data_IF_920910568445
#
_entry.id   IF_920910568445
#
_cell.length_a   1.000
_cell.length_b   1.000
_cell.length_c   1.000
_cell.angle_alpha   90.00
_cell.angle_beta   90.00
_cell.angle_gamma   90.00
#
_symmetry.space_group_name_H-M   'P 1'
#
loop_
_entity.id
_entity.type
_entity.pdbx_description
1 polymer ?
#
# COMPACT_ATOMS: atom_id res chain seq x y z
N UNK A 1 -64.70 -30.55 -15.19
CA UNK A 1 -65.75 -30.65 -14.27
C UNK A 1 -64.32 -31.05 -13.16
N UNK A 2 -64.61 -30.69 -11.91
CA UNK A 2 -63.86 -30.74 -10.77
C UNK A 2 -64.12 -32.30 -10.25
N UNK A 3 -63.01 -32.48 -9.30
CA UNK A 3 -63.01 -33.85 -8.31
C UNK A 3 -62.31 -33.83 -7.13
N UNK A 4 -62.03 -32.96 -5.87
CA UNK A 4 -61.77 -33.97 -4.99
C UNK A 4 -62.26 -35.66 -4.88
N UNK A 5 -61.68 -35.71 -3.55
CA UNK A 5 -61.63 -35.74 -2.19
C UNK A 5 -60.24 -36.47 -1.78
N UNK A 6 -59.62 -36.12 -0.99
CA UNK A 6 -58.93 -36.92 0.67
C UNK A 6 -59.40 -38.65 0.45
N UNK A 7 -58.50 -39.79 0.65
CA UNK A 7 -57.83 -40.04 2.58
C UNK A 7 -57.51 -41.01 2.49
N UNK A 8 -55.88 -41.06 3.10
CA UNK A 8 -55.74 -42.49 3.65
C UNK A 8 -55.83 -43.97 3.70
N UNK A 9 -54.13 -44.51 3.67
CA UNK A 9 -54.55 -45.58 4.76
C UNK A 9 -53.18 -46.31 4.90
N UNK A 10 -53.28 -45.89 6.56
CA UNK A 10 -52.02 -46.59 7.39
C UNK A 10 -51.98 -48.56 6.94
N UNK A 11 -51.04 -48.88 7.09
CA UNK A 11 -50.66 -50.33 7.07
C UNK A 11 -49.30 -50.07 8.52
N UNK A 12 -49.66 -51.08 9.40
CA UNK A 12 -49.02 -51.11 10.20
C UNK A 12 -48.45 -52.80 10.16
N UNK A 13 -46.84 -52.99 10.48
CA UNK A 13 -47.17 -54.64 11.02
C UNK A 13 -46.00 -54.30 11.49
N UNK A 14 -45.20 -54.08 13.19
CA UNK A 14 -44.42 -54.46 13.85
C UNK A 14 -43.76 -56.05 13.99
N UNK A 15 -42.34 -55.90 13.85
CA UNK A 15 -42.00 -57.27 14.66
C UNK A 15 -41.22 -56.75 15.93
N UNK A 16 -41.52 -57.70 17.45
CA UNK A 16 -41.19 -57.18 18.09
C UNK A 16 -40.45 -58.41 19.24
N UNK A 17 -38.98 -57.93 19.99
CA UNK A 17 -38.86 -59.04 21.21
C UNK A 17 -37.97 -57.91 22.13
N UNK A 18 -38.88 -57.16 22.94
CA UNK A 18 -38.80 -57.58 24.28
C UNK A 18 -37.97 -57.13 25.40
N UNK A 19 -37.65 -55.75 26.13
CA UNK A 19 -38.12 -55.25 27.20
C UNK A 19 -37.72 -55.91 28.56
N UNK A 20 -38.18 -55.05 29.51
CA UNK A 20 -38.25 -54.11 29.82
C UNK A 20 -37.96 -52.96 30.60
N UNK A 21 -38.44 -51.79 31.42
CA UNK A 21 -39.38 -51.12 32.40
C UNK A 21 -37.91 -49.95 32.64
N UNK A 22 -37.51 -48.75 33.25
CA UNK A 22 -38.56 -47.75 33.32
C UNK A 22 -37.92 -46.46 33.81
N UNK A 23 -38.14 -45.09 33.71
CA UNK A 23 -38.64 -43.93 34.03
C UNK A 23 -38.02 -42.74 33.92
N UNK A 24 -38.64 -41.77 33.68
CA UNK A 24 -38.15 -40.35 34.39
C UNK A 24 -36.24 -39.77 33.71
N UNK A 25 -36.18 -38.72 33.73
CA UNK A 25 -36.81 -37.18 33.91
C UNK A 25 -35.71 -36.50 32.46
N UNK A 26 -36.16 -35.45 32.02
CA UNK A 26 -35.90 -34.06 30.99
C UNK A 26 -34.87 -34.05 30.01
N UNK A 27 -35.05 -33.80 28.95
CA UNK A 27 -34.62 -33.43 27.63
C UNK A 27 -34.08 -31.98 28.08
N UNK A 28 -33.20 -31.66 28.85
CA UNK A 28 -32.63 -30.02 28.59
C UNK A 28 -31.41 -29.82 27.83
N UNK A 29 -31.98 -28.60 26.94
CA UNK A 29 -30.41 -28.29 25.60
C UNK A 29 -29.77 -27.98 26.37
N UNK A 30 -28.05 -28.22 25.82
CA UNK A 30 -26.99 -27.87 26.56
C UNK A 30 -27.19 -26.35 27.00
N UNK A 31 -26.61 -26.01 28.09
CA UNK A 31 -26.41 -24.91 28.32
C UNK A 31 -25.14 -24.13 27.63
N UNK A 32 -25.48 -22.54 27.47
CA UNK A 32 -24.05 -22.28 26.68
C UNK A 32 -22.53 -22.17 27.84
N UNK A 33 -22.97 -22.23 28.82
CA UNK A 33 -21.98 -22.47 29.74
C UNK A 33 -21.14 -23.54 30.11
N UNK A 34 -21.35 -24.51 29.19
CA UNK A 34 -21.33 -26.16 28.86
C UNK A 34 -20.24 -25.99 27.58
N UNK A 35 -20.75 -25.79 26.62
CA UNK A 35 -20.17 -25.41 25.16
C UNK A 35 -19.27 -24.91 25.43
N UNK A 36 -19.21 -23.40 26.57
CA UNK A 36 -17.89 -22.97 26.65
C UNK A 36 -17.09 -23.20 27.95
N UNK A 37 -17.36 -24.39 28.53
CA UNK A 37 -16.51 -25.19 29.31
C UNK A 37 -15.85 -26.02 28.36
N UNK A 38 -16.28 -26.61 27.52
CA UNK A 38 -15.71 -27.71 26.52
C UNK A 38 -14.72 -27.02 25.72
N UNK A 39 -15.05 -25.80 25.20
CA UNK A 39 -13.96 -24.51 24.17
C UNK A 39 -12.73 -24.35 25.08
N UNK A 40 -13.22 -24.11 26.49
CA UNK A 40 -11.79 -23.70 26.84
C UNK A 40 -10.89 -24.74 27.30
N UNK A 41 -11.49 -26.14 27.56
CA UNK A 41 -10.75 -27.52 28.03
C UNK A 41 -10.46 -27.80 26.30
N UNK A 42 -10.92 -27.78 25.23
CA UNK A 42 -10.04 -27.55 23.95
C UNK A 42 -8.95 -26.32 23.87
N UNK A 43 -8.87 -25.62 24.35
CA UNK A 43 -8.25 -24.05 24.08
C UNK A 43 -7.15 -24.72 24.71
N UNK A 44 -7.41 -24.93 26.50
CA UNK A 44 -6.39 -25.29 27.34
C UNK A 44 -5.46 -26.68 27.09
N UNK A 45 -6.14 -27.62 26.30
CA UNK A 45 -5.15 -28.60 25.35
C UNK A 45 -4.53 -28.67 24.33
N UNK A 46 -5.63 -27.19 23.45
CA UNK A 46 -4.22 -26.78 22.41
C UNK A 46 -3.07 -26.22 22.99
N UNK A 47 -3.18 -25.34 23.96
CA UNK A 47 -2.27 -24.62 24.91
C UNK A 47 -1.17 -25.26 24.88
N UNK A 48 -1.40 -26.20 25.88
CA UNK A 48 -0.74 -27.41 26.20
C UNK A 48 0.12 -27.96 25.33
N UNK A 49 -0.70 -28.30 23.98
CA UNK A 49 0.05 -29.25 22.85
C UNK A 49 1.31 -28.21 21.98
N UNK A 50 0.91 -26.73 22.81
CA UNK A 50 1.57 -26.06 21.92
C UNK A 50 3.21 -25.73 22.89
N UNK A 51 2.71 -25.75 24.25
CA UNK A 51 3.92 -25.32 25.32
C UNK A 51 4.85 -27.02 25.12
N UNK A 52 4.26 -27.96 24.70
CA UNK A 52 5.14 -29.28 24.52
C UNK A 52 5.37 -29.17 23.25
N UNK A 53 5.18 -27.97 22.44
CA UNK A 53 5.74 -28.21 20.83
C UNK A 53 6.91 -27.08 21.46
N UNK A 54 6.97 -25.86 22.14
CA UNK A 54 8.07 -25.13 22.18
C UNK A 54 9.57 -25.44 23.30
N UNK A 55 8.86 -26.55 23.89
CA UNK A 55 9.78 -26.93 25.38
C UNK A 55 10.56 -27.82 24.43
N UNK A 56 9.50 -28.77 23.61
CA UNK A 56 10.66 -29.33 21.84
C UNK A 56 11.87 -28.90 21.70
N UNK A 57 11.73 -27.33 20.96
CA UNK A 57 11.86 -26.83 19.87
C UNK A 57 13.32 -26.18 20.66
N UNK A 58 12.82 -25.84 21.97
CA UNK A 58 13.56 -25.55 23.51
C UNK A 58 15.12 -26.48 23.69
N UNK A 59 14.91 -27.47 23.14
CA UNK A 59 16.19 -28.48 23.64
C UNK A 59 16.81 -28.92 22.55
N UNK A 60 16.35 -28.52 21.08
CA UNK A 60 17.12 -28.60 20.19
C UNK A 60 17.97 -27.14 19.96
N UNK A 61 19.06 -27.39 20.00
CA UNK A 61 19.88 -25.98 19.88
C UNK A 61 20.47 -25.47 18.96
N UNK A 62 19.44 -25.55 17.79
CA UNK A 62 19.55 -25.58 16.24
C UNK A 62 18.56 -24.05 15.73
N UNK A 63 17.58 -23.77 16.93
CA UNK A 63 16.61 -22.85 16.64
C UNK A 63 16.66 -22.04 17.22
N UNK A 64 17.58 -20.88 17.83
CA UNK A 64 16.78 -19.65 18.19
C UNK A 64 15.82 -18.96 17.56
N UNK A 65 14.61 -19.14 17.79
CA UNK A 65 13.79 -18.24 17.54
C UNK A 65 13.89 -16.54 17.82
N UNK A 66 15.09 -16.32 17.08
CA UNK A 66 15.85 -14.83 17.56
C UNK A 66 14.34 -14.12 17.27
N UNK A 67 13.59 -13.39 18.38
CA UNK A 67 12.54 -12.61 18.14
C UNK A 67 13.44 -11.34 17.45
N UNK A 68 13.12 -11.19 15.80
CA UNK A 68 13.84 -10.41 15.44
C UNK A 68 13.68 -9.18 16.19
N UNK A 69 15.30 -8.62 16.78
CA UNK A 69 14.63 -7.10 17.27
C UNK A 69 14.06 -6.32 15.88
N UNK A 70 13.25 -4.99 15.96
CA UNK A 70 13.11 -4.40 14.85
C UNK A 70 14.40 -3.54 14.15
N UNK A 71 14.33 -4.53 13.30
CA UNK A 71 15.77 -4.05 11.72
C UNK A 71 15.29 -2.80 11.71
N UNK A 72 15.88 -2.21 11.70
CA UNK A 72 16.00 -0.74 11.45
C UNK A 72 16.13 -0.68 9.96
N UNK A 73 14.56 -0.53 8.95
CA UNK A 73 14.87 -0.44 8.05
C UNK A 73 14.76 1.12 7.49
N UNK A 74 15.33 1.27 6.24
CA UNK A 74 15.04 2.53 6.17
C UNK A 74 13.58 2.50 4.51
N UNK A 75 12.80 3.44 4.93
CA UNK A 75 11.07 3.63 4.27
C UNK A 75 11.89 4.59 3.03
N UNK A 76 11.71 4.15 1.75
CA UNK A 76 11.75 4.62 0.57
C UNK A 76 10.81 5.06 -0.18
N UNK A 77 10.31 6.09 -1.06
CA UNK A 77 8.65 6.20 -1.64
C UNK A 77 9.72 6.31 -2.93
N UNK A 78 8.71 6.05 -4.49
CA UNK A 78 9.05 6.58 -5.32
C UNK A 78 8.29 7.14 -5.93
N UNK A 79 8.51 8.05 -6.84
CA UNK A 79 7.86 9.10 -7.65
C UNK A 79 8.43 9.10 -8.83
N UNK A 80 7.04 8.77 -9.70
CA UNK A 80 7.55 9.37 -11.34
C UNK A 80 6.69 10.32 -11.97
N UNK A 81 6.67 10.97 -13.36
CA UNK A 81 5.73 11.28 -13.83
C UNK A 81 4.97 10.14 -15.23
N UNK A 82 6.18 9.24 -15.23
CA UNK A 82 5.97 8.26 -16.22
C UNK A 82 4.87 7.23 -16.02
N UNK A 83 3.79 6.94 -17.40
CA UNK A 83 2.55 5.59 -16.87
C UNK A 83 2.82 5.02 -15.94
N UNK A 84 1.79 4.61 -15.18
CA UNK A 84 1.11 3.59 -14.57
C UNK A 84 1.68 2.27 -15.00
N UNK A 85 2.16 1.70 -15.68
CA UNK A 85 2.71 0.82 -15.96
C UNK A 85 3.99 0.55 -16.13
N UNK A 86 4.94 1.35 -16.02
CA UNK A 86 6.71 2.02 -15.79
C UNK A 86 6.63 1.00 -14.21
N UNK A 87 7.56 -0.15 -15.22
CA UNK A 87 8.21 -0.78 -13.74
C UNK A 87 9.98 -0.54 -13.44
N UNK A 88 10.48 -0.04 -12.23
CA UNK A 88 11.29 0.16 -11.82
C UNK A 88 11.55 -1.34 -11.34
N UNK A 89 12.77 -1.75 -11.73
CA UNK A 89 13.86 -3.18 -11.07
C UNK A 89 14.83 -2.38 -9.76
N UNK A 90 14.33 -2.76 -8.58
CA UNK A 90 15.71 -2.78 -7.50
C UNK A 90 16.46 -3.64 -7.57
N UNK A 91 16.41 -4.47 -8.64
CA UNK A 91 17.96 -5.64 -8.55
C UNK A 91 16.80 -6.60 -6.95
N UNK A 92 17.38 -7.39 -6.35
CA UNK A 92 16.68 -7.78 -4.94
C UNK A 92 15.83 -7.31 -4.17
N UNK A 93 15.69 -6.39 -4.16
CA UNK A 93 14.91 -5.38 -3.29
C UNK A 93 13.43 -5.23 -4.32
N UNK A 94 13.49 -6.17 -5.53
CA UNK A 94 11.88 -6.72 -5.82
C UNK A 94 11.51 -5.26 -7.00
N UNK A 95 10.43 -5.05 -7.96
CA UNK A 95 9.98 -3.96 -8.57
C UNK A 95 9.21 -2.67 -7.98
N UNK A 96 9.67 -1.77 -8.34
CA UNK A 96 8.40 -0.48 -7.97
C UNK A 96 7.30 -0.21 -9.16
N UNK A 97 6.02 -0.12 -8.92
CA UNK A 97 5.37 0.50 -10.35
C UNK A 97 5.12 1.38 -10.21
N UNK A 98 4.74 2.29 -11.48
CA UNK A 98 3.90 3.39 -11.47
C UNK A 98 4.34 4.74 -10.75
N UNK A 99 3.45 5.33 -10.34
CA UNK A 99 3.23 6.98 -9.78
C UNK A 99 4.21 6.94 -8.39
N UNK A 100 3.86 5.69 -7.67
CA UNK A 100 4.06 5.23 -6.25
C UNK A 100 4.29 4.63 -5.98
N UNK A 101 5.80 4.15 -5.61
CA UNK A 101 5.93 2.74 -5.13
C UNK A 101 6.68 3.20 -3.85
N UNK A 102 6.40 2.09 -2.79
CA UNK A 102 6.97 2.58 -1.34
C UNK A 102 7.93 0.89 -1.42
N UNK A 103 9.00 1.04 -0.56
CA UNK A 103 10.11 -0.16 -0.61
C UNK A 103 10.69 0.43 0.62
N UNK A 104 11.24 -1.24 1.68
CA UNK A 104 11.46 -0.90 2.56
C UNK A 104 13.11 -1.32 2.91
N UNK A 105 14.51 -1.04 3.01
CA UNK A 105 15.67 -1.86 2.44
C UNK A 105 16.40 -1.87 4.14
N UNK A 106 16.45 -2.58 4.08
CA UNK A 106 17.53 -2.83 5.61
C UNK A 106 18.90 -2.15 5.58
N UNK A 107 18.79 -1.35 7.01
CA UNK A 107 19.64 0.36 6.99
C UNK A 107 21.10 -0.64 6.52
N UNK A 108 21.39 -1.79 7.16
CA UNK A 108 23.12 -2.47 6.71
C UNK A 108 23.01 -2.54 5.45
N UNK A 109 22.21 -2.78 4.30
CA UNK A 109 22.22 -3.30 3.10
C UNK A 109 21.79 -1.57 1.95
N UNK A 110 21.76 -0.57 3.07
CA UNK A 110 21.36 0.63 2.21
C UNK A 110 22.55 1.57 1.87
N UNK A 111 23.64 1.72 2.69
CA UNK A 111 24.66 2.07 2.36
C UNK A 111 25.88 0.98 1.45
N UNK A 112 24.89 -0.12 1.52
CA UNK A 112 26.25 -1.17 0.37
C UNK A 112 25.43 -1.65 -0.65
N UNK A 113 25.03 -2.77 -0.53
CA UNK A 113 24.43 -3.40 -1.66
C UNK A 113 23.56 -2.61 -2.31
N UNK A 114 22.32 -1.84 -1.94
CA UNK A 114 21.49 -1.18 -2.58
C UNK A 114 21.72 0.11 -3.19
N UNK A 115 22.99 1.03 -2.60
CA UNK A 115 23.49 2.42 -3.14
C UNK A 115 24.15 1.49 -4.40
N UNK A 116 23.62 1.46 -5.48
CA UNK A 116 24.30 1.25 -6.62
C UNK A 116 24.14 2.37 -7.41
N UNK A 117 24.76 2.44 -8.64
CA UNK A 117 25.08 4.39 -9.52
C UNK A 117 23.91 4.44 -9.84
N UNK A 118 22.98 3.09 -10.48
CA UNK A 118 21.39 3.37 -10.76
C UNK A 118 20.42 4.47 -9.78
N UNK A 119 20.33 3.65 -8.34
CA UNK A 119 19.76 3.50 -7.14
C UNK A 119 20.32 5.46 -6.63
N UNK A 120 21.70 5.95 -6.92
CA UNK A 120 22.15 6.65 -6.89
C UNK A 120 21.64 8.24 -7.43
N UNK A 121 21.46 7.48 -8.75
CA UNK A 121 20.87 8.22 -9.88
C UNK A 121 19.13 8.80 -9.52
N UNK A 122 18.77 8.21 -8.83
CA UNK A 122 17.37 8.01 -8.58
C UNK A 122 16.87 9.26 -7.37
N UNK A 123 17.99 9.03 -6.26
CA UNK A 123 18.08 9.96 -5.35
C UNK A 123 18.45 11.03 -5.43
N UNK A 124 19.34 11.45 -6.41
CA UNK A 124 19.75 12.55 -7.11
C UNK A 124 18.89 13.58 -7.33
N UNK A 125 17.97 12.73 -8.58
CA UNK A 125 16.91 12.93 -9.11
C UNK A 125 15.52 13.37 -8.39
N UNK A 126 15.35 12.97 -7.57
CA UNK A 126 14.67 13.40 -5.93
C UNK A 126 13.33 12.15 -6.44
N UNK A 127 14.05 11.41 -7.20
CA UNK A 127 12.61 10.17 -7.73
C UNK A 127 12.12 8.80 -7.19
N UNK A 128 13.26 9.09 -6.23
CA UNK A 128 13.50 7.96 -4.77
C UNK A 128 13.73 8.85 -3.88
N UNK A 129 12.77 9.03 -2.57
CA UNK A 129 12.30 9.49 -1.89
C UNK A 129 12.66 8.71 -0.35
N UNK A 130 13.83 9.57 0.27
CA UNK A 130 13.70 8.80 1.82
C UNK A 130 12.82 9.36 2.42
N UNK A 131 12.34 8.63 3.19
CA UNK A 131 11.27 8.86 4.77
C UNK A 131 11.81 9.03 5.88
N UNK A 132 11.76 7.50 6.28
CA UNK A 132 12.46 7.42 7.26
C UNK A 132 14.16 6.30 7.22
N UNK A 133 14.65 6.36 8.46
CA UNK A 133 15.74 5.28 8.56
C UNK A 133 16.86 5.75 8.66
N UNK A 134 17.06 6.69 8.29
CA UNK A 134 18.16 7.64 8.29
C UNK A 134 18.30 9.13 9.18
N UNK A 135 19.55 8.76 9.88
CA UNK A 135 20.36 9.80 10.60
C UNK A 135 20.12 11.32 9.74
N UNK A 136 20.61 12.40 10.38
CA UNK A 136 20.98 13.68 9.50
C UNK A 136 22.31 13.59 8.85
N UNK A 137 23.13 12.93 9.52
CA UNK A 137 24.43 13.19 8.91
C UNK A 137 24.67 11.97 7.71
N UNK A 138 23.43 10.94 7.61
CA UNK A 138 23.47 9.92 6.33
C UNK A 138 22.39 10.86 5.48
N UNK A 139 21.40 11.46 5.41
CA UNK A 139 20.88 12.12 4.81
C UNK A 139 22.01 13.17 4.12
N UNK A 140 22.98 14.12 4.88
CA UNK A 140 24.09 14.97 4.11
C UNK A 140 24.55 14.09 3.23
N UNK A 141 24.96 12.75 3.97
CA UNK A 141 25.89 12.23 2.72
C UNK A 141 25.70 11.11 1.60
N UNK A 142 24.25 11.43 1.40
CA UNK A 142 23.14 10.47 0.38
C UNK A 142 22.73 12.00 -0.40
N UNK A 143 23.12 13.21 0.24
CA UNK A 143 22.19 14.69 -0.41
C UNK A 143 20.55 14.17 -0.57
N UNK A 144 20.00 13.80 0.77
CA UNK A 144 18.82 13.32 1.00
C UNK A 144 18.24 14.29 1.92
N UNK A 145 18.75 15.52 2.36
CA UNK A 145 18.27 16.21 2.85
C UNK A 145 17.63 17.30 2.63
N UNK A 146 16.04 17.26 2.15
CA UNK A 146 15.04 17.81 1.02
C UNK A 146 14.67 19.19 1.97
N UNK A 147 14.70 20.08 1.52
CA UNK A 147 14.02 21.39 1.75
C UNK A 147 12.82 21.36 2.14
N UNK A 148 11.62 22.11 3.27
CA UNK A 148 10.36 21.90 3.38
C UNK A 148 9.70 22.29 1.89
N UNK A 149 8.62 21.77 1.38
CA UNK A 149 8.00 22.07 -0.10
C UNK A 149 9.14 21.74 -1.11
N UNK A 150 10.02 20.94 -1.23
CA UNK A 150 11.23 20.33 -2.17
C UNK A 150 10.65 19.62 -3.23
N UNK A 151 9.75 18.70 -2.12
CA UNK A 151 9.31 17.20 -2.56
C UNK A 151 7.76 17.17 -2.98
N UNK A 152 7.22 16.71 -4.21
CA UNK A 152 5.86 16.74 -4.13
C UNK A 152 5.15 15.63 -3.32
N UNK A 153 3.79 16.08 -2.61
CA UNK A 153 3.29 14.76 -2.58
C UNK A 153 2.24 13.75 -2.67
N UNK A 154 2.06 12.62 -3.06
CA UNK A 154 1.50 11.85 -4.06
C UNK A 154 0.09 12.25 -3.86
N UNK A 155 -0.11 12.59 -2.89
CA UNK A 155 -1.65 12.68 -2.79
C UNK A 155 -2.00 14.21 -3.01
N UNK A 156 -1.41 15.25 -3.57
CA UNK A 156 -0.98 16.57 -4.22
C UNK A 156 -0.83 16.12 -5.65
N UNK A 157 -0.18 15.21 -5.87
CA UNK A 157 0.36 15.09 -7.35
C UNK A 157 -1.15 14.76 -8.01
N UNK A 158 -2.30 14.01 -7.29
CA UNK A 158 -3.16 13.12 -8.38
C UNK A 158 -4.33 14.36 -7.87
N UNK A 159 -3.62 15.36 -7.19
CA UNK A 159 -5.07 16.34 -6.93
C UNK A 159 -4.52 17.76 -7.72
N UNK A 160 -3.67 17.11 -8.39
CA UNK A 160 -2.58 18.85 -9.08
C UNK A 160 -3.33 19.81 -9.67
N UNK A 161 -4.53 18.94 -10.26
CA UNK A 161 -5.14 19.43 -11.79
C UNK A 161 -6.26 20.24 -11.10
N UNK A 162 -6.84 19.89 -9.76
CA UNK A 162 -7.92 20.42 -8.82
C UNK A 162 -7.19 21.45 -7.88
N UNK A 163 -6.42 21.73 -7.88
CA UNK A 163 -5.67 22.79 -7.10
C UNK A 163 -5.63 24.41 -7.57
N UNK A 164 -6.18 25.12 -6.90
CA UNK A 164 -6.84 26.44 -7.41
C UNK A 164 -4.88 27.46 -7.83
N UNK A 165 -5.00 27.93 -8.78
CA UNK A 165 -4.11 28.67 -9.33
C UNK A 165 -2.82 29.10 -8.56
N UNK A 166 -3.30 30.03 -7.30
CA UNK A 166 -2.04 30.44 -6.50
C UNK A 166 -1.73 29.72 -5.69
N UNK A 167 -2.87 28.63 -5.09
CA UNK A 167 -1.83 27.33 -4.36
C UNK A 167 -0.72 26.73 -4.99
N UNK A 168 -1.41 26.71 -6.46
CA UNK A 168 -0.45 26.01 -7.19
C UNK A 168 0.82 26.63 -7.48
N UNK A 169 0.61 28.08 -7.86
CA UNK A 169 2.30 28.37 -7.94
C UNK A 169 3.03 28.72 -6.67
N UNK A 170 2.52 28.45 -5.37
CA UNK A 170 2.94 28.99 -4.51
C UNK A 170 3.94 27.42 -3.89
N UNK A 171 3.37 26.23 -4.23
CA UNK A 171 4.03 25.03 -4.46
C UNK A 171 5.07 24.51 -5.60
N UNK A 172 4.47 25.46 -6.93
CA UNK A 172 6.04 25.30 -7.89
C UNK A 172 6.78 25.68 -7.46
N UNK A 173 6.90 26.96 -6.83
CA UNK A 173 7.98 27.26 -6.57
C UNK A 173 9.06 27.10 -5.96
N UNK A 174 8.46 26.10 -4.66
CA UNK A 174 8.96 25.31 -3.86
C UNK A 174 10.21 23.78 -4.01
N UNK A 175 9.14 23.46 -5.10
CA UNK A 175 9.72 22.32 -5.54
C UNK A 175 11.07 22.34 -6.62
N UNK A 176 11.38 21.03 -6.12
CA UNK A 176 13.08 20.98 -7.19
C UNK A 176 12.67 20.99 -8.76
N UNK A 177 13.66 21.10 -9.55
CA UNK A 177 13.92 21.04 -11.21
C UNK A 177 13.18 19.70 -11.30
N UNK A 178 13.38 18.59 -10.76
CA UNK A 178 12.96 16.73 -11.48
C UNK A 178 10.89 17.41 -10.93
N UNK A 179 10.29 17.38 -9.99
CA UNK A 179 9.64 17.77 -9.47
C UNK A 179 8.55 18.63 -10.41
N UNK A 180 9.14 19.83 -10.73
CA UNK A 180 8.32 21.02 -11.41
C UNK A 180 8.51 19.91 -12.91
N UNK A 181 9.71 19.38 -13.44
CA UNK A 181 9.57 18.69 -14.66
C UNK A 181 8.42 17.62 -14.46
N UNK A 182 7.78 16.85 -13.51
CA UNK A 182 6.96 16.15 -13.15
C UNK A 182 5.63 16.24 -13.53
N UNK A 183 5.20 17.70 -12.32
CA UNK A 183 4.47 18.45 -12.46
C UNK A 183 4.05 19.03 -14.40
N UNK A 184 4.92 19.39 -14.86
CA UNK A 184 4.77 19.92 -16.25
C UNK A 184 4.14 18.39 -17.38
N UNK A 185 5.08 17.31 -17.29
CA UNK A 185 4.83 16.30 -17.69
C UNK A 185 2.83 15.73 -17.86
N UNK A 186 2.76 16.29 -16.15
CA UNK A 186 1.29 15.87 -15.90
C UNK A 186 0.44 16.63 -16.43
N UNK A 187 0.47 17.92 -16.55
CA UNK A 187 -0.14 18.79 -17.48
C UNK A 187 -0.30 18.75 -18.63
N UNK A 188 0.65 18.31 -19.47
CA UNK A 188 0.81 18.24 -20.88
C UNK A 188 -0.14 16.78 -21.46
N UNK A 189 0.38 15.50 -20.61
CA UNK A 189 -0.46 14.83 -20.75
C UNK A 189 -1.66 14.74 -20.51
N UNK A 190 -2.07 15.12 -19.56
CA UNK A 190 -3.77 15.52 -19.12
C UNK A 190 -4.12 16.23 -20.56
N UNK A 191 -3.43 17.03 -20.53
CA UNK A 191 -3.95 18.25 -22.07
C UNK A 191 -4.42 17.46 -22.93
N UNK A 192 -3.43 16.76 -23.57
CA UNK A 192 -3.17 15.59 -24.63
C UNK A 192 -4.82 14.73 -24.52
N UNK A 193 -4.91 14.29 -23.53
CA UNK A 193 -6.34 13.57 -23.16
C UNK A 193 -7.28 14.32 -23.13
N UNK A 194 -7.39 15.53 -23.27
CA UNK A 194 -8.61 16.50 -23.47
C UNK A 194 -9.46 16.94 -22.01
N UNK A 195 -8.51 17.14 -21.16
CA UNK A 195 -9.01 17.52 -19.82
C UNK A 195 -9.22 19.25 -19.52
N UNK A 196 -10.56 19.03 -19.61
CA UNK A 196 -10.70 20.59 -19.51
C UNK A 196 -10.37 21.43 -18.33
N UNK A 197 -10.15 21.22 -17.24
CA UNK A 197 -9.02 21.85 -16.40
C UNK A 197 -8.03 22.86 -17.00
N UNK A 198 -7.42 22.73 -17.68
CA UNK A 198 -6.33 22.96 -17.93
C UNK A 198 -6.64 24.23 -19.10
N UNK A 199 -6.41 25.54 -18.92
CA UNK A 199 -6.74 26.41 -19.51
C UNK A 199 -5.50 27.37 -19.49
N UNK A 200 -5.29 28.45 -21.00
CA UNK A 200 -4.03 29.32 -20.99
C UNK A 200 -3.54 30.16 -19.58
N UNK A 201 -5.14 30.67 -18.77
CA UNK A 201 -4.63 31.65 -17.77
C UNK A 201 -4.11 30.40 -16.37
N UNK A 202 -4.58 29.04 -16.44
CA UNK A 202 -3.64 28.37 -15.32
C UNK A 202 -2.24 28.08 -16.28
N UNK A 203 -1.71 27.96 -16.99
CA UNK A 203 -0.81 27.13 -17.75
C UNK A 203 0.75 28.64 -17.56
N UNK A 204 -0.24 29.79 -18.35
CA UNK A 204 0.72 30.43 -18.56
C UNK A 204 1.61 31.26 -17.43
N UNK A 205 1.24 31.47 -16.02
CA UNK A 205 2.07 31.80 -15.27
C UNK A 205 2.75 30.59 -14.23
N UNK A 206 2.18 29.11 -14.42
CA UNK A 206 3.24 28.45 -14.48
C UNK A 206 4.41 28.07 -15.17
N UNK A 207 3.93 28.48 -16.59
CA UNK A 207 4.96 28.51 -17.30
C UNK A 207 6.32 29.65 -17.53
N UNK A 208 6.01 30.49 -16.98
CA UNK A 208 6.67 31.65 -16.56
C UNK A 208 7.34 31.38 -15.58
N UNK A 209 6.85 30.80 -14.03
CA UNK A 209 7.68 30.04 -13.29
C UNK A 209 8.88 29.42 -13.66
N UNK A 210 8.30 28.22 -14.28
CA UNK A 210 9.64 27.48 -14.69
C UNK A 210 10.45 28.12 -16.02
N UNK A 211 10.91 29.26 -16.82
CA UNK A 211 11.53 30.05 -17.14
C UNK A 211 13.17 30.01 -16.06
N UNK A 212 12.94 29.92 -14.76
CA UNK A 212 14.33 30.06 -13.92
C UNK A 212 14.86 28.88 -13.78
N UNK A 213 14.02 27.92 -14.52
CA UNK A 213 15.01 26.65 -14.62
C UNK A 213 15.16 25.94 -16.19
N UNK A 214 14.23 26.13 -16.72
CA UNK A 214 13.97 26.02 -18.27
C UNK A 214 13.62 27.71 -19.16
N UNK A 215 14.89 28.30 -19.87
CA UNK A 215 14.59 29.05 -20.48
C UNK A 215 13.54 29.19 -21.43
N UNK A 216 13.21 27.84 -22.30
CA UNK A 216 11.79 28.10 -23.14
C UNK A 216 10.98 27.81 -22.06
N UNK A 217 10.62 27.36 -21.21
CA UNK A 217 9.44 27.05 -20.14
C UNK A 217 9.17 25.61 -19.99
N UNK A 218 8.58 24.79 -19.12
CA UNK A 218 8.48 23.69 -19.14
C UNK A 218 6.96 23.34 -19.70
N UNK A 219 5.89 24.17 -19.52
CA UNK A 219 4.44 23.93 -20.53
C UNK A 219 4.21 24.56 -21.65
N UNK A 220 5.73 24.75 -22.42
CA UNK A 220 5.23 25.35 -23.59
C UNK A 220 4.82 24.52 -24.92
N UNK A 221 4.41 22.85 -24.69
CA UNK A 221 3.81 22.36 -25.12
C UNK A 221 2.07 22.07 -25.82
N UNK A 222 2.14 23.24 -24.50
CA UNK A 222 0.86 23.21 -24.44
C UNK A 222 0.20 24.57 -24.55
N UNK A 223 1.15 25.36 -24.52
CA UNK A 223 0.64 27.00 -24.95
C UNK A 223 0.70 26.67 -26.07
N UNK A 224 2.10 26.57 -27.15
CA UNK A 224 1.91 26.24 -28.57
C UNK A 224 1.14 25.37 -28.95
N UNK A 225 -0.13 24.59 -28.48
CA UNK A 225 -0.99 24.18 -29.12
C UNK A 225 -2.38 24.98 -28.72
N UNK A 226 -2.28 25.90 -28.08
CA UNK A 226 -3.74 26.67 -27.56
C UNK A 226 -3.30 28.01 -28.51
N UNK A 227 -1.79 28.46 -29.32
CA UNK A 227 -1.89 29.35 -29.88
C UNK A 227 -2.19 29.23 -31.28
N UNK A 228 -2.36 27.75 -31.84
CA UNK A 228 -2.88 27.13 -33.20
C UNK A 228 -3.96 27.42 -33.50
N UNK A 229 -4.60 27.35 -32.12
CA UNK A 229 -6.67 27.25 -32.61
C UNK A 229 -7.25 28.69 -32.56
#
# INVERSE_FOLDING_TARGET
>A
MPRGVRNIKNTVAETMEANPVADTVGQSQPTETELLRQQNEALAKQLEAMQKQIEAMQKNPGSTVVMAKPEETVELTYIAAVSPTNVLSLGDYGYLNGVGGYVEVPRKEFGGKFMTPEIRGLLNQRRLIVLNGLNEDERRRYNVDYKDGELLDMQMFDRLLDVGLEQLKELFSKLCVEHKRMVATHFISSYQRGDNRISREKVEPLNDLSKSEDPKGMFRPILESLNKV
#
